data_IF_088165129578
#
_entry.id   IF_088165129578
#
_cell.length_a   1.000
_cell.length_b   1.000
_cell.length_c   1.000
_cell.angle_alpha   90.00
_cell.angle_beta   90.00
_cell.angle_gamma   90.00
#
_symmetry.space_group_name_H-M   'P 1'
#
loop_
_entity.id
_entity.type
_entity.pdbx_description
1 polymer ?
#
# COMPACT_ATOMS: atom_id res chain seq x y z
N UNK A 1 10.22 -30.68 19.94
CA UNK A 1 10.01 -29.48 19.22
C UNK A 1 9.22 -30.25 17.95
N UNK A 2 8.56 -29.66 17.31
CA UNK A 2 7.87 -29.61 15.89
C UNK A 2 8.95 -29.09 15.14
N UNK A 3 9.11 -29.92 13.77
CA UNK A 3 9.82 -29.78 12.75
C UNK A 3 8.74 -29.73 11.40
N UNK A 4 9.08 -28.66 10.61
CA UNK A 4 8.42 -28.63 8.94
C UNK A 4 8.23 -29.91 8.65
N UNK A 5 8.38 -31.26 9.10
CA UNK A 5 8.03 -32.32 8.77
C UNK A 5 6.96 -32.64 9.35
N UNK A 6 6.91 -32.48 10.41
CA UNK A 6 5.44 -32.17 11.11
C UNK A 6 4.03 -31.51 10.66
N UNK A 7 4.53 -31.20 9.87
CA UNK A 7 3.55 -30.22 9.30
C UNK A 7 3.46 -30.43 7.73
N UNK A 8 3.95 -31.71 7.28
CA UNK A 8 4.05 -32.28 5.96
C UNK A 8 4.65 -31.50 4.77
N UNK A 9 5.18 -30.68 5.36
CA UNK A 9 6.34 -29.26 4.61
C UNK A 9 5.00 -28.42 4.15
N UNK A 10 4.27 -28.03 5.01
CA UNK A 10 2.99 -26.92 4.71
C UNK A 10 3.47 -25.96 6.16
N UNK A 11 4.19 -24.97 5.31
CA UNK A 11 4.42 -23.22 5.57
C UNK A 11 3.28 -23.14 6.09
N UNK A 12 2.15 -23.18 5.60
CA UNK A 12 0.51 -22.37 6.06
C UNK A 12 0.24 -22.87 7.53
N UNK A 13 -0.19 -24.40 7.50
CA UNK A 13 0.11 -24.88 8.70
C UNK A 13 0.59 -24.39 10.15
N UNK A 14 2.03 -24.84 9.48
CA UNK A 14 3.21 -24.01 10.50
C UNK A 14 2.92 -22.45 11.00
N UNK A 15 2.44 -21.92 10.14
CA UNK A 15 1.96 -20.35 10.64
C UNK A 15 0.53 -20.34 11.18
N UNK A 16 -0.29 -21.53 11.00
CA UNK A 16 -1.29 -20.95 11.69
C UNK A 16 -1.61 -21.98 13.05
N UNK A 17 -0.83 -22.90 13.45
CA UNK A 17 -0.07 -23.63 14.48
C UNK A 17 0.01 -22.18 15.36
N UNK A 18 1.37 -21.61 14.96
CA UNK A 18 2.15 -20.54 15.68
C UNK A 18 1.11 -18.96 16.40
N UNK A 19 0.62 -19.09 15.09
CA UNK A 19 -0.40 -17.75 15.60
C UNK A 19 -1.63 -18.40 16.45
N UNK A 20 -2.15 -19.64 16.47
CA UNK A 20 -3.29 -20.16 17.23
C UNK A 20 -2.54 -20.10 19.19
N UNK A 21 -1.34 -20.38 18.82
CA UNK A 21 -0.50 -20.26 20.08
C UNK A 21 0.20 -18.76 20.45
N UNK A 22 -0.42 -17.68 19.77
CA UNK A 22 -0.22 -16.42 20.14
C UNK A 22 -1.27 -15.75 20.82
N UNK A 23 -1.03 -14.38 21.04
CA UNK A 23 -2.56 -13.48 21.51
C UNK A 23 -3.05 -12.50 19.96
N UNK A 24 -3.01 -13.64 19.35
CA UNK A 24 -3.84 -13.00 18.10
C UNK A 24 -4.83 -14.23 17.61
N UNK A 25 -4.55 -15.33 18.30
CA UNK A 25 -5.07 -16.61 18.04
C UNK A 25 -5.63 -17.16 16.57
N UNK A 26 -5.59 -15.97 15.75
CA UNK A 26 -5.37 -15.98 14.46
C UNK A 26 -4.97 -15.79 13.27
N UNK A 27 -4.74 -16.23 11.72
CA UNK A 27 -4.25 -15.53 11.09
C UNK A 27 -4.64 -14.24 10.46
N UNK A 28 -6.10 -14.26 10.71
CA UNK A 28 -7.10 -12.98 10.36
C UNK A 28 -6.81 -11.80 11.33
N UNK A 29 -7.14 -12.09 12.64
CA UNK A 29 -6.62 -11.35 13.56
C UNK A 29 -5.12 -11.03 13.59
N UNK A 30 -4.32 -11.73 13.54
CA UNK A 30 -3.38 -11.16 13.29
C UNK A 30 -2.94 -10.15 11.96
N UNK A 31 -3.18 -10.45 11.24
CA UNK A 31 -3.29 -9.33 9.69
C UNK A 31 -4.46 -8.14 10.33
N UNK A 32 -5.13 -8.08 10.54
CA UNK A 32 -5.85 -7.46 11.44
C UNK A 32 -5.30 -6.19 12.32
N UNK A 33 -4.80 -6.62 13.32
CA UNK A 33 -3.65 -6.05 14.06
C UNK A 33 -2.61 -5.76 13.41
N UNK A 34 -1.85 -6.46 12.30
CA UNK A 34 -0.51 -5.54 12.40
C UNK A 34 -0.55 -5.04 10.54
N UNK A 35 -1.53 -5.14 10.08
CA UNK A 35 -1.37 -4.67 8.53
C UNK A 35 -2.10 -3.13 8.90
N UNK A 36 -1.31 -2.14 8.22
CA UNK A 36 -1.85 -0.85 8.94
C UNK A 36 -1.75 0.28 7.09
N UNK A 37 -3.41 0.80 7.69
CA UNK A 37 -3.67 1.38 6.01
C UNK A 37 -3.43 3.03 6.67
N UNK A 38 -3.46 3.49 5.09
CA UNK A 38 -3.60 5.49 6.00
C UNK A 38 -4.70 5.72 6.34
N UNK A 39 -4.81 6.66 7.17
CA UNK A 39 -6.40 7.49 7.26
C UNK A 39 -7.05 7.96 6.45
N UNK A 40 -8.14 7.95 6.18
CA UNK A 40 -8.95 8.26 5.75
C UNK A 40 -8.64 9.86 5.32
N UNK A 41 -8.29 11.02 6.10
CA UNK A 41 -8.35 12.06 6.09
C UNK A 41 -6.86 11.91 5.28
N UNK A 42 -5.98 11.26 5.36
CA UNK A 42 -5.01 11.25 3.98
C UNK A 42 -5.28 11.19 2.76
N UNK A 43 -6.36 9.82 2.53
CA UNK A 43 -7.00 9.44 1.33
C UNK A 43 -7.84 10.67 0.65
N UNK A 44 -8.41 11.64 1.53
CA UNK A 44 -9.36 12.44 0.82
C UNK A 44 -8.41 14.25 0.49
N UNK A 45 -6.88 13.87 1.57
CA UNK A 45 -6.03 15.20 1.44
C UNK A 45 -5.44 15.05 -0.86
N UNK A 46 -5.47 13.75 -0.89
CA UNK A 46 -4.81 13.39 -1.83
C UNK A 46 -6.24 13.02 -3.01
N UNK A 47 -7.25 13.81 -2.53
CA UNK A 47 -8.69 13.43 -3.45
C UNK A 47 -8.85 11.91 -3.74
N UNK A 48 -8.83 11.00 -3.22
CA UNK A 48 -8.98 9.46 -3.38
C UNK A 48 -8.60 9.55 -4.72
N UNK A 49 -6.88 9.45 -5.29
CA UNK A 49 -6.20 9.38 -6.71
C UNK A 49 -4.92 8.61 -6.17
N UNK A 50 -4.41 8.03 -7.12
CA UNK A 50 -3.14 7.49 -7.61
C UNK A 50 -2.12 8.69 -6.52
N UNK A 51 -0.87 8.95 -5.90
CA UNK A 51 -0.34 9.60 -5.79
C UNK A 51 0.86 10.44 -7.13
N UNK A 52 1.29 9.37 -7.59
CA UNK A 52 2.27 9.47 -8.55
C UNK A 52 1.73 9.53 -9.53
N UNK A 53 2.12 9.67 -10.96
CA UNK A 53 2.45 9.01 -12.30
C UNK A 53 3.35 8.07 -12.37
N UNK A 54 3.16 6.65 -11.92
CA UNK A 54 3.87 5.72 -12.04
C UNK A 54 3.42 4.39 -12.37
N UNK A 55 3.87 3.12 -12.56
CA UNK A 55 3.19 1.74 -12.69
C UNK A 55 4.41 1.10 -12.72
N UNK A 56 4.26 -0.51 -12.32
CA UNK A 56 5.58 -1.00 -12.09
C UNK A 56 6.11 -1.43 -13.54
N UNK A 57 7.27 -1.34 -13.64
CA UNK A 57 7.65 -1.72 -14.71
C UNK A 57 9.57 -2.25 -14.24
N UNK A 58 9.87 -2.53 -15.93
CA UNK A 58 11.17 -3.41 -15.83
C UNK A 58 12.40 -2.55 -16.02
N UNK A 59 12.05 -1.00 -16.57
CA UNK A 59 12.75 0.51 -16.69
C UNK A 59 12.86 1.31 -15.83
N UNK A 60 13.07 1.04 -14.61
CA UNK A 60 13.18 1.85 -13.47
C UNK A 60 13.56 3.03 -13.56
N UNK A 61 13.00 4.16 -13.56
CA UNK A 61 12.88 5.74 -13.78
C UNK A 61 13.17 6.22 -15.09
N UNK A 62 12.98 5.43 -16.58
CA UNK A 62 12.25 5.63 -17.35
C UNK A 62 10.63 6.04 -17.77
N UNK A 63 10.76 6.78 -17.98
CA UNK A 63 9.87 7.66 -18.35
C UNK A 63 8.91 7.54 -19.77
N UNK A 64 7.62 7.12 -20.47
CA UNK A 64 7.31 6.85 -21.65
C UNK A 64 5.23 7.58 -21.52
N UNK A 65 5.19 8.47 -22.20
CA UNK A 65 4.02 8.52 -22.51
C UNK A 65 3.34 9.27 -20.88
N UNK A 66 4.15 10.32 -20.37
CA UNK A 66 3.87 10.78 -18.96
C UNK A 66 3.99 9.86 -17.58
N UNK A 67 4.28 8.36 -18.18
CA UNK A 67 4.33 7.43 -16.73
C UNK A 67 5.46 7.51 -16.62
N UNK A 68 5.98 7.25 -15.35
CA UNK A 68 7.12 6.36 -14.99
C UNK A 68 7.24 5.00 -14.70
N UNK A 69 8.31 4.17 -15.34
CA UNK A 69 8.10 2.92 -14.63
C UNK A 69 9.07 2.67 -13.33
N UNK A 70 8.61 2.29 -12.40
CA UNK A 70 9.19 2.09 -11.18
C UNK A 70 9.07 0.48 -10.57
N UNK A 71 9.95 0.38 -9.55
CA UNK A 71 9.80 -0.54 -8.49
C UNK A 71 8.37 -0.58 -7.59
N UNK A 72 8.52 -1.48 -6.69
CA UNK A 72 7.86 -0.85 -5.23
C UNK A 72 8.56 0.25 -4.44
N UNK A 73 8.98 0.77 -4.58
CA UNK A 73 9.92 2.53 -3.84
C UNK A 73 8.42 3.38 -4.18
N UNK A 74 8.09 3.69 -5.20
CA UNK A 74 7.00 4.94 -5.73
C UNK A 74 5.87 4.62 -4.56
N UNK A 75 5.17 3.01 -4.45
CA UNK A 75 3.87 2.53 -3.24
C UNK A 75 4.10 3.01 -1.88
N UNK A 76 5.41 2.55 -1.63
CA UNK A 76 5.84 2.63 -0.37
C UNK A 76 6.58 4.22 -0.05
N UNK A 77 6.81 5.03 -0.86
CA UNK A 77 6.89 6.51 -0.33
C UNK A 77 5.68 7.16 -0.39
N UNK A 78 4.68 6.80 -1.21
CA UNK A 78 3.83 7.49 -1.20
C UNK A 78 2.88 7.59 0.06
N UNK A 79 2.89 5.97 0.61
CA UNK A 79 2.64 5.37 1.98
C UNK A 79 3.40 6.57 2.73
N UNK A 80 4.49 6.39 2.97
CA UNK A 80 5.39 6.62 4.22
C UNK A 80 4.69 8.14 4.53
N UNK A 81 4.98 8.99 3.04
CA UNK A 81 4.99 10.84 3.19
C UNK A 81 3.70 10.82 3.06
N UNK A 82 2.49 9.88 2.82
CA UNK A 82 1.07 10.41 2.70
C UNK A 82 1.09 10.35 4.21
N UNK A 83 1.74 9.32 5.28
CA UNK A 83 0.89 8.64 6.68
C UNK A 83 1.82 9.73 7.75
N UNK A 84 2.86 9.82 7.26
CA UNK A 84 4.12 10.20 7.99
C UNK A 84 4.49 8.92 8.84
N UNK A 85 3.98 7.40 8.40
CA UNK A 85 4.94 5.98 8.64
C UNK A 85 5.88 5.96 8.40
N UNK A 86 7.29 5.86 9.23
CA UNK A 86 8.58 5.61 9.32
C UNK A 86 9.23 4.59 9.42
N UNK A 87 9.69 3.47 8.30
CA UNK A 87 9.86 2.49 8.28
C UNK A 87 11.64 2.74 8.31
N UNK A 88 12.24 1.77 9.59
CA UNK A 88 13.53 1.87 9.72
C UNK A 88 13.93 0.66 8.67
N UNK A 89 15.82 0.74 8.37
CA UNK A 89 16.32 -0.05 7.65
C UNK A 89 16.46 -1.30 8.78
N UNK A 90 15.89 -2.39 8.05
CA UNK A 90 15.68 -3.82 8.19
C UNK A 90 14.83 -3.63 9.42
N UNK A 91 13.58 -3.00 9.11
CA UNK A 91 12.47 -3.30 10.01
C UNK A 91 11.38 -4.82 9.63
N UNK A 92 11.92 -5.35 8.46
CA UNK A 92 11.33 -6.35 7.79
C UNK A 92 9.46 -5.70 7.72
N UNK A 93 9.14 -4.21 6.90
CA UNK A 93 7.89 -3.93 6.85
C UNK A 93 7.51 -3.60 5.34
N UNK A 94 6.86 -4.76 4.50
CA UNK A 94 6.65 -4.49 3.33
C UNK A 94 5.09 -3.46 3.21
N UNK A 95 5.55 -2.66 1.94
CA UNK A 95 4.62 -2.09 1.42
C UNK A 95 3.80 -3.27 0.01
N UNK A 96 2.47 -3.48 0.60
CA UNK A 96 1.94 -4.16 -0.66
C UNK A 96 0.08 -3.78 -1.24
N UNK A 97 0.09 -4.40 -2.15
CA UNK A 97 -1.34 -3.73 -3.01
C UNK A 97 -2.51 -4.78 -2.14
N UNK A 98 -3.57 -4.34 -2.50
CA UNK A 98 -4.78 -5.39 -2.21
C UNK A 98 -5.50 -5.93 -3.45
N UNK A 99 -5.11 -4.98 -4.85
CA UNK A 99 -5.80 -5.68 -6.09
C UNK A 99 -4.58 -5.41 -6.94
N UNK A 100 -4.10 -6.74 -8.08
CA UNK A 100 -3.36 -6.25 -8.89
C UNK A 100 -3.20 -5.45 -9.99
N UNK A 101 -3.11 -4.67 -9.64
CA UNK A 101 -2.90 -3.40 -10.72
C UNK A 101 -1.67 -2.53 -10.76
N UNK A 102 -1.09 -3.80 -10.74
CA UNK A 102 0.57 -2.62 -10.79
C UNK A 102 1.13 -2.56 -12.38
N UNK A 103 0.54 -2.46 -13.11
CA UNK A 103 0.60 -1.73 -14.16
C UNK A 103 -0.45 -0.26 -14.69
N UNK A 104 -1.46 -0.27 -13.93
CA UNK A 104 -2.31 0.82 -13.81
C UNK A 104 -1.79 2.32 -13.32
N UNK A 105 -1.50 3.15 -13.74
CA UNK A 105 -0.84 4.11 -13.36
C UNK A 105 -2.03 4.79 -11.89
N UNK A 106 -3.28 4.65 -12.36
CA UNK A 106 -4.53 4.83 -11.39
C UNK A 106 -4.58 4.44 -10.14
N UNK A 107 -3.99 3.42 -10.10
CA UNK A 107 -3.97 1.90 -8.72
C UNK A 107 -2.97 1.85 -8.07
N UNK A 108 -1.83 1.96 -8.74
CA UNK A 108 -0.40 1.77 -8.31
C UNK A 108 0.02 2.22 -7.07
N UNK A 109 -0.51 3.60 -7.04
CA UNK A 109 0.40 4.57 -6.02
C UNK A 109 -1.38 5.04 -5.08
N UNK A 110 -2.24 4.95 -5.22
CA UNK A 110 -3.17 4.87 -4.91
C UNK A 110 -3.43 3.98 -3.41
N UNK A 111 -3.42 5.36 -2.61
CA UNK A 111 -3.92 4.69 -1.00
C UNK A 111 -4.41 3.79 -0.62
N UNK A 112 -5.93 3.87 -1.20
CA UNK A 112 -6.34 2.88 -0.77
C UNK A 112 -6.54 1.83 -1.56
N UNK A 113 -5.78 1.13 -1.84
CA UNK A 113 -4.82 0.17 -2.80
C UNK A 113 -3.53 -0.53 -1.69
N UNK A 114 -3.27 0.68 -0.83
CA UNK A 114 -2.01 -0.10 -0.36
C UNK A 114 -1.99 0.05 0.87
N UNK A 115 -1.46 -0.81 1.36
CA UNK A 115 -0.60 -1.42 2.69
C UNK A 115 0.62 -1.56 3.53
N UNK A 116 1.00 -1.53 4.38
CA UNK A 116 2.06 -1.70 5.09
C UNK A 116 2.07 -3.22 5.88
N UNK A 117 2.89 -4.00 6.03
CA UNK A 117 2.34 -5.32 6.92
C UNK A 117 4.01 -5.99 7.00
N UNK A 118 3.90 -6.43 8.17
CA UNK A 118 5.65 -7.65 8.89
C UNK A 118 5.74 -8.48 7.39
N UNK A 119 7.37 -8.52 7.51
CA UNK A 119 7.25 -9.13 5.49
C UNK A 119 6.93 -10.70 5.57
N UNK A 120 6.86 -10.91 6.73
CA UNK A 120 6.80 -12.41 7.15
C UNK A 120 4.70 -12.99 6.88
N UNK A 121 4.28 -11.84 6.86
CA UNK A 121 2.66 -11.77 6.74
C UNK A 121 2.47 -11.24 5.11
N UNK A 122 3.21 -10.57 4.66
CA UNK A 122 3.01 -9.94 3.33
C UNK A 122 3.04 -11.35 2.60
N UNK A 123 3.43 -12.20 2.15
CA UNK A 123 3.66 -13.64 1.56
C UNK A 123 1.78 -14.32 2.04
N UNK A 124 1.39 -13.93 2.78
CA UNK A 124 -0.17 -14.08 2.50
C UNK A 124 -1.10 -13.79 2.30
N UNK A 125 -0.38 -12.01 1.46
CA UNK A 125 -1.10 -11.34 0.95
C UNK A 125 -0.72 -11.36 -1.02
N UNK A 126 -0.26 -12.10 -1.26
CA UNK A 126 0.40 -12.50 -2.76
C UNK A 126 -0.64 -12.81 -3.97
N UNK A 127 -1.88 -12.88 -3.26
CA UNK A 127 -2.94 -13.32 -4.31
C UNK A 127 -3.62 -12.11 -5.02
N UNK A 128 -2.99 -11.65 -6.11
CA UNK A 128 -3.50 -10.96 -6.90
C UNK A 128 -4.45 -11.49 -7.96
N UNK A 129 -5.53 -12.38 -7.29
CA UNK A 129 -6.45 -12.52 -8.16
C UNK A 129 -7.50 -11.60 -8.37
N UNK A 130 -8.54 -11.50 -9.31
CA UNK A 130 -9.91 -10.55 -9.30
C UNK A 130 -10.69 -10.66 -8.42
N UNK A 131 -10.64 -12.47 -8.39
CA UNK A 131 -11.48 -13.01 -7.38
C UNK A 131 -10.50 -13.56 -5.87
N UNK A 132 -11.39 -13.54 -4.95
CA UNK A 132 -10.64 -14.37 -3.69
C UNK A 132 -11.55 -15.58 -3.11
N UNK A 133 -11.50 -16.44 -2.59
CA UNK A 133 -11.56 -17.16 -1.68
C UNK A 133 -11.99 -16.66 -0.54
N UNK A 134 -13.56 -16.86 0.18
CA UNK A 134 -13.69 -16.00 1.37
C UNK A 134 -12.75 -16.33 2.65
N UNK A 135 -11.55 -17.36 2.51
CA UNK A 135 -11.14 -17.50 3.39
C UNK A 135 -9.42 -17.21 3.22
N UNK A 136 -9.60 -16.10 2.33
CA UNK A 136 -7.85 -15.55 2.15
C UNK A 136 -7.60 -14.50 2.86
N UNK A 137 -6.72 -14.35 3.06
CA UNK A 137 -6.10 -13.02 4.31
C UNK A 137 -6.21 -11.52 3.09
N UNK A 138 -5.99 -11.71 1.98
CA UNK A 138 -6.56 -10.59 1.76
C UNK A 138 -8.17 -10.25 1.35
N UNK A 139 -8.93 -10.66 1.26
CA UNK A 139 -10.80 -11.13 1.91
C UNK A 139 -10.72 -10.31 2.74
N UNK A 140 -10.03 -10.48 3.58
CA UNK A 140 -10.33 -9.20 4.80
C UNK A 140 -10.25 -7.75 5.21
N UNK A 141 -8.71 -8.05 4.17
CA UNK A 141 -8.11 -6.64 3.78
C UNK A 141 -8.98 -5.68 2.74
N UNK A 142 -9.11 -6.30 1.88
CA UNK A 142 -10.40 -5.95 0.61
C UNK A 142 -11.25 -5.13 1.36
N UNK A 143 -12.09 -6.18 2.53
CA UNK A 143 -13.11 -5.23 2.98
C UNK A 143 -12.83 -4.32 3.75
N UNK A 144 -11.41 -4.21 4.39
CA UNK A 144 -10.89 -3.23 5.37
C UNK A 144 -11.31 -1.81 4.73
N UNK A 145 -10.19 -1.67 3.14
CA UNK A 145 -10.31 -0.61 2.40
C UNK A 145 -11.68 -0.33 1.99
N UNK A 146 -12.51 -0.97 1.94
CA UNK A 146 -13.97 -0.51 1.31
C UNK A 146 -14.47 -0.19 2.46
N UNK A 147 -14.74 -0.60 4.02
CA UNK A 147 -14.64 -0.40 4.88
C UNK A 147 -14.24 1.68 5.23
N UNK A 148 -13.25 1.52 5.39
CA UNK A 148 -12.40 3.21 5.82
C UNK A 148 -12.45 4.24 4.39
N UNK A 149 -12.87 3.18 3.00
CA UNK A 149 -12.54 4.31 1.77
C UNK A 149 -14.22 4.33 1.10
N UNK A 150 -14.44 3.43 1.09
CA UNK A 150 -15.39 2.75 -0.05
C UNK A 150 -14.79 2.47 -1.02
N UNK A 151 -13.98 2.31 -0.98
CA UNK A 151 -12.78 1.30 -2.00
C UNK A 151 -13.09 -0.19 -2.70
N UNK A 152 -13.54 0.05 -3.90
CA UNK A 152 -13.99 -1.39 -4.35
C UNK A 152 -12.98 -1.53 -5.45
N UNK A 153 -11.76 -1.42 -5.62
CA UNK A 153 -10.92 -1.67 -5.80
C UNK A 153 -10.65 -1.18 -7.62
N UNK A 154 -9.96 -1.21 -8.26
CA UNK A 154 -9.86 -0.57 -9.75
C UNK A 154 -10.68 -1.15 -11.00
N UNK A 155 -10.73 -0.46 -11.82
CA UNK A 155 -11.49 -0.29 -13.07
C UNK A 155 -12.84 -1.78 -12.98
N UNK A 156 -13.82 -0.75 -11.81
CA UNK A 156 -15.00 -1.68 -11.65
C UNK A 156 -15.53 -3.09 -10.88
N UNK A 157 -14.27 -3.12 -10.36
CA UNK A 157 -14.23 -4.42 -9.44
C UNK A 157 -15.41 -4.37 -8.46
N UNK A 158 -15.64 -5.83 -8.18
CA UNK A 158 -17.03 -5.91 -7.56
C UNK A 158 -16.42 -5.45 -6.00
N UNK A 159 -17.69 -4.85 -4.87
CA UNK A 159 -17.72 -4.36 -3.79
C UNK A 159 -17.03 -5.86 -3.40
N UNK A 160 -16.43 -6.24 -2.31
CA UNK A 160 -15.74 -7.17 -1.33
C UNK A 160 -16.99 -7.44 -0.58
N UNK A 161 -17.36 -8.97 -0.39
CA UNK A 161 -18.16 -9.06 0.79
C UNK A 161 -17.67 -9.20 2.01
N UNK A 162 -18.33 -8.90 2.86
CA UNK A 162 -17.90 -9.01 4.12
C UNK A 162 -17.18 -9.97 4.84
N UNK A 163 -16.18 -10.38 5.28
CA UNK A 163 -15.88 -12.05 6.04
C UNK A 163 -16.76 -12.35 7.05
N UNK A 164 -16.64 -13.66 7.35
CA UNK A 164 -17.52 -13.96 8.26
C UNK A 164 -16.53 -13.40 9.96
N UNK A 165 -16.84 -13.12 10.50
CA UNK A 165 -16.15 -12.99 12.03
C UNK A 165 -15.81 -11.50 11.79
N UNK A 166 -15.54 -10.94 10.78
CA UNK A 166 -14.77 -9.31 10.98
C UNK A 166 -14.95 -8.49 11.97
N UNK A 167 -16.19 -8.19 12.04
CA UNK A 167 -16.61 -7.26 13.56
C UNK A 167 -15.70 -7.75 14.92
N UNK A 168 -15.45 -8.81 15.52
CA UNK A 168 -14.36 -9.25 16.13
C UNK A 168 -13.44 -8.69 16.23
N UNK A 169 -12.57 -8.62 14.72
CA UNK A 169 -11.48 -8.33 14.44
C UNK A 169 -10.83 -7.01 15.31
N UNK A 170 -9.85 -7.11 15.79
CA UNK A 170 -9.19 -5.92 16.36
C UNK A 170 -8.26 -5.40 15.75
N UNK A 171 -8.56 -4.25 14.98
CA UNK A 171 -7.69 -3.51 14.00
C UNK A 171 -6.51 -2.78 14.30
N UNK A 172 -5.62 -2.60 13.52
CA UNK A 172 -4.72 -1.35 13.75
C UNK A 172 -5.36 0.18 13.30
N UNK A 173 -5.04 0.99 14.07
CA UNK A 173 -5.36 2.62 14.16
C UNK A 173 -5.03 2.72 12.30
N UNK A 174 -5.32 3.45 11.83
CA UNK A 174 -5.06 3.92 10.21
C UNK A 174 -4.17 4.91 10.89
N UNK A 175 -2.75 5.42 9.57
CA UNK A 175 -1.99 6.29 10.04
C UNK A 175 -2.43 7.54 9.53
N UNK A 176 -2.01 8.79 9.76
CA UNK A 176 -2.21 9.92 9.20
C UNK A 176 -3.37 11.22 9.74
N UNK A 177 -3.88 10.39 11.07
CA UNK A 177 -5.10 11.41 11.04
C UNK A 177 -4.92 12.82 11.65
N UNK A 178 -5.96 13.80 11.09
CA UNK A 178 -5.56 15.17 11.18
C UNK A 178 -4.82 15.37 9.86
N UNK A 179 -4.18 14.76 9.08
CA UNK A 179 -3.60 16.20 7.92
C UNK A 179 -5.11 16.39 6.85
N UNK A 180 -4.54 17.41 6.54
CA UNK A 180 -5.30 17.94 5.43
C UNK A 180 -4.41 18.30 3.80
N UNK A 181 -5.16 18.72 3.03
CA UNK A 181 -4.19 18.59 1.48
C UNK A 181 -2.98 19.58 1.51
N UNK A 182 -3.56 21.21 2.69
CA UNK A 182 -2.24 22.06 2.32
C UNK A 182 -0.65 21.37 3.01
N UNK A 183 -1.21 20.63 3.96
CA UNK A 183 -0.42 19.94 5.13
C UNK A 183 0.65 19.12 4.52
N UNK A 184 -0.22 18.28 4.30
CA UNK A 184 0.41 17.51 3.02
C UNK A 184 1.26 17.38 1.83
N UNK A 185 0.75 18.46 0.93
CA UNK A 185 1.15 19.15 -0.05
C UNK A 185 2.54 19.65 0.48
N UNK A 186 2.75 20.29 1.23
CA UNK A 186 3.98 21.23 1.86
C UNK A 186 5.10 20.54 2.25
N UNK A 187 4.37 19.18 3.07
CA UNK A 187 5.50 18.20 3.62
C UNK A 187 5.94 17.65 2.37
N UNK A 188 5.60 17.09 1.44
CA UNK A 188 6.14 16.31 0.23
C UNK A 188 6.99 17.58 -0.45
N UNK A 189 6.48 18.77 -1.03
CA UNK A 189 7.02 19.79 -1.78
C UNK A 189 8.37 19.91 -0.70
N UNK A 190 8.57 19.99 0.51
CA UNK A 190 9.99 20.00 1.26
C UNK A 190 11.05 18.61 0.74
N UNK A 191 10.16 17.62 1.25
CA UNK A 191 10.45 16.13 0.69
C UNK A 191 11.37 16.35 -0.13
N UNK A 192 10.76 16.42 -1.35
CA UNK A 192 10.95 16.37 -3.17
C UNK A 192 12.21 17.41 -3.15
N UNK A 193 12.11 18.64 -2.79
CA UNK A 193 13.54 19.58 -2.56
C UNK A 193 14.52 18.93 -1.88
N UNK A 194 14.17 17.84 -1.38
CA UNK A 194 15.56 17.48 -0.41
C UNK A 194 16.45 16.58 -1.19
N UNK A 195 15.97 15.90 -1.75
CA UNK A 195 15.45 14.79 -2.95
C UNK A 195 15.70 14.88 -4.40
N UNK A 196 16.57 15.47 -4.90
CA UNK A 196 16.43 16.30 -6.39
C UNK A 196 17.01 15.22 -7.18
N UNK A 197 17.47 14.38 -6.57
CA UNK A 197 18.21 12.69 -7.84
C UNK A 197 17.32 11.53 -7.68
N UNK A 198 16.18 12.04 -7.18
CA UNK A 198 15.42 11.02 -6.56
C UNK A 198 14.28 10.43 -8.00
N UNK A 199 13.96 9.33 -8.53
CA UNK A 199 12.93 9.06 -8.89
C UNK A 199 11.85 9.24 -8.96
N UNK A 200 11.07 9.65 -7.61
CA UNK A 200 10.06 10.43 -7.62
C UNK A 200 9.61 11.25 -7.59
N UNK A 201 11.06 12.33 -7.54
CA UNK A 201 11.24 13.59 -7.92
C UNK A 201 11.08 13.56 -9.26
N UNK A 202 11.62 13.30 -9.85
CA UNK A 202 11.81 13.32 -11.47
C UNK A 202 10.51 12.79 -11.45
N UNK A 203 9.76 11.89 -11.58
CA UNK A 203 8.30 11.70 -11.63
C UNK A 203 7.49 12.82 -11.33
N UNK A 204 7.56 13.12 -10.46
CA UNK A 204 6.68 14.30 -10.25
C UNK A 204 7.24 15.90 -10.96
N UNK A 205 8.66 15.75 -11.45
CA UNK A 205 8.79 16.89 -12.39
C UNK A 205 8.46 16.71 -13.63
N UNK A 206 8.48 16.07 -14.37
CA UNK A 206 8.07 15.41 -15.77
C UNK A 206 6.82 14.89 -15.88
N UNK A 207 5.90 14.15 -15.06
CA UNK A 207 5.00 13.93 -15.14
C UNK A 207 3.87 14.25 -14.42
N UNK A 208 3.80 14.86 -13.26
CA UNK A 208 3.00 15.42 -12.30
C UNK A 208 3.01 14.22 -11.47
N UNK A 209 1.61 14.90 -10.10
CA UNK A 209 1.04 13.75 -8.87
C UNK A 209 -0.05 14.86 -8.66
N UNK A 210 -0.83 14.48 -8.16
CA UNK A 210 -2.60 14.63 -7.30
C UNK A 210 -2.29 15.92 -7.32
N UNK A 211 -0.99 16.68 -7.11
CA UNK A 211 -1.53 17.91 -6.46
C UNK A 211 -1.17 19.13 -7.59
N UNK A 212 -0.85 18.33 -8.94
CA UNK A 212 -0.64 19.35 -10.21
C UNK A 212 -1.52 18.90 -11.14
N UNK A 213 -2.39 17.96 -10.57
CA UNK A 213 -3.53 17.05 -11.54
C UNK A 213 -2.70 16.60 -12.68
N UNK A 214 -2.14 15.62 -12.33
CA UNK A 214 -0.99 15.11 -13.19
C UNK A 214 -0.44 15.77 -14.31
N UNK A 215 0.08 17.23 -14.20
CA UNK A 215 0.83 18.21 -15.04
C UNK A 215 2.06 18.26 -14.39
N UNK A 216 3.03 18.07 -15.33
CA UNK A 216 4.26 17.92 -14.70
C UNK A 216 4.49 19.87 -13.66
N UNK A 217 4.88 19.49 -13.19
CA UNK A 217 5.40 20.58 -11.81
C UNK A 217 6.26 21.21 -11.44
N UNK A 218 6.26 22.31 -12.53
CA UNK A 218 7.14 23.47 -12.58
C UNK A 218 8.34 23.64 -11.04
N UNK A 219 7.61 23.82 -9.91
CA UNK A 219 7.81 23.94 -8.81
C UNK A 219 8.73 22.88 -8.12
N UNK A 220 8.84 22.12 -8.74
CA UNK A 220 9.82 20.30 -8.44
C UNK A 220 10.94 20.12 -9.71
N UNK A 221 11.83 20.56 -9.12
CA UNK A 221 13.31 20.46 -9.34
C UNK A 221 13.87 19.25 -9.55
N UNK A 222 14.07 18.38 -10.40
CA UNK A 222 14.48 17.27 -10.46
C UNK A 222 16.16 17.82 -10.79
N UNK A 223 17.01 16.93 -10.54
CA UNK A 223 18.61 17.32 -11.16
C UNK A 223 19.44 16.50 -10.95
N UNK A 224 18.68 15.30 -11.36
CA UNK A 224 20.13 13.80 -12.46
C UNK A 224 19.64 14.10 -13.31
N UNK A 225 20.48 13.03 -14.04
CA UNK A 225 20.99 12.62 -15.46
C UNK A 225 20.09 12.20 -15.88
#
# INVERSE_FOLDING_TARGET
>A
MKTLADFGFDGRAVLDHLVAASSWGSTDQAIASLAVFAHPDVVEAVGGRAVFRTMRGRRRGEIADGIMEDDNASPAEAFEFGTGFRRRPGSDVQCCHLYAASADPDAYTDLRNIFMVPQCLAKLTDSQAATLPSLHALHVLRYRASELYGYRGPSGSAAPAKPDGYDALGWADPIGAGTDAETLERRWRRRLASRRKDRVTKSVALCGWTFSDYRPDPDVVYAGN
#
